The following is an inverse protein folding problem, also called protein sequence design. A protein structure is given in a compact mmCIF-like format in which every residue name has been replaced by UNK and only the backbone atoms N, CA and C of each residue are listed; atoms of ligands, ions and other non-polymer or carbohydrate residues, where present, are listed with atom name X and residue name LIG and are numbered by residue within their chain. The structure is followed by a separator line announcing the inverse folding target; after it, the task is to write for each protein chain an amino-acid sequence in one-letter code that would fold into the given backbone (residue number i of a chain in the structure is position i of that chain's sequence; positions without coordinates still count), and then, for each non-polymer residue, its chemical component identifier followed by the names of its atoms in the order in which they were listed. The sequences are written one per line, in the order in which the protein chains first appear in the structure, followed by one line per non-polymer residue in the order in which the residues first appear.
data_IF_210614066657
#
_entry.id   IF_210614066657
#
_cell.length_a   1.000
_cell.length_b   1.000
_cell.length_c   1.000
_cell.angle_alpha   90.00
_cell.angle_beta   90.00
_cell.angle_gamma   90.00
#
_symmetry.space_group_name_H-M   'P 1'
#
loop_
_entity.id
_entity.type
_entity.pdbx_description
1 polymer ?
#
# COMPACT_ATOMS: atom_id res chain seq x y z
N UNK A 1 3.87 -9.65 15.10
CA UNK A 1 4.26 -11.16 14.62
C UNK A 1 5.96 -10.94 14.98
N UNK A 2 6.34 -11.77 15.38
CA UNK A 2 7.92 -12.13 14.92
C UNK A 2 8.79 -12.13 14.24
N UNK A 3 10.53 -11.68 13.97
CA UNK A 3 11.03 -11.31 12.24
C UNK A 3 10.60 -12.24 12.02
N UNK A 4 11.05 -13.79 12.48
CA UNK A 4 10.73 -15.20 11.07
C UNK A 4 9.27 -15.71 11.32
N UNK A 5 8.51 -15.12 11.53
CA UNK A 5 6.83 -15.30 11.05
C UNK A 5 7.28 -14.01 10.06
N UNK A 6 7.53 -12.79 10.12
CA UNK A 6 7.11 -11.78 9.41
C UNK A 6 8.00 -12.48 8.04
N UNK A 7 8.88 -12.77 7.90
CA UNK A 7 9.85 -13.51 6.65
C UNK A 7 9.02 -14.90 6.15
N UNK A 8 8.32 -15.16 7.23
CA UNK A 8 7.62 -16.19 6.31
C UNK A 8 6.23 -16.28 6.27
N UNK A 9 5.63 -15.49 6.60
CA UNK A 9 5.06 -14.57 6.15
C UNK A 9 4.89 -13.85 4.44
N UNK A 10 5.58 -13.23 4.13
CA UNK A 10 6.26 -12.34 3.60
C UNK A 10 6.81 -13.40 2.24
N UNK A 11 7.62 -14.28 2.38
CA UNK A 11 7.68 -15.47 1.76
C UNK A 11 6.32 -15.68 1.24
N UNK A 12 5.98 -16.55 2.09
CA UNK A 12 4.40 -17.16 1.24
C UNK A 12 3.68 -15.93 0.46
N UNK A 13 3.55 -14.41 1.00
CA UNK A 13 2.52 -13.98 -0.05
C UNK A 13 2.93 -14.23 -1.35
N UNK A 14 4.13 -14.14 -1.81
CA UNK A 14 5.08 -14.07 -2.95
C UNK A 14 5.37 -15.44 -3.47
N UNK A 15 4.44 -16.55 -2.75
CA UNK A 15 4.52 -18.05 -3.60
C UNK A 15 3.14 -17.72 -3.83
N UNK A 16 1.96 -17.55 -2.92
CA UNK A 16 0.53 -17.15 -3.58
C UNK A 16 0.67 -16.64 -4.60
N UNK A 17 0.48 -15.60 -4.95
CA UNK A 17 1.10 -14.75 -6.02
C UNK A 17 1.66 -15.73 -7.27
N UNK A 18 2.44 -16.21 -7.22
CA UNK A 18 3.18 -17.63 -8.03
C UNK A 18 2.37 -18.28 -8.38
N UNK A 19 1.79 -18.92 -7.27
CA UNK A 19 0.58 -19.74 -7.53
C UNK A 19 -0.65 -19.27 -8.18
N UNK A 20 -1.25 -18.52 -8.23
CA UNK A 20 -2.23 -17.46 -8.55
C UNK A 20 -2.21 -16.96 -9.65
N UNK A 21 -0.42 -17.71 -10.55
CA UNK A 21 -0.44 -16.90 -12.20
C UNK A 21 -0.40 -15.61 -12.15
N UNK A 22 0.03 -15.00 -11.19
CA UNK A 22 0.11 -13.32 -11.63
C UNK A 22 2.10 -13.18 -12.30
N UNK A 23 2.41 -14.46 -11.91
CA UNK A 23 4.29 -14.42 -12.59
C UNK A 23 4.38 -15.80 -12.71
N UNK A 24 5.08 -15.38 -14.11
CA UNK A 24 5.80 -16.78 -15.09
C UNK A 24 7.06 -16.68 -14.77
N UNK A 25 7.55 -16.54 -14.22
CA UNK A 25 9.17 -16.68 -13.59
C UNK A 25 9.48 -18.26 -13.05
N UNK A 26 10.42 -18.59 -12.35
CA UNK A 26 10.58 -19.73 -12.15
C UNK A 26 11.17 -19.40 -11.00
N UNK A 27 11.65 -18.52 -10.69
CA UNK A 27 12.06 -17.78 -9.36
C UNK A 27 11.84 -16.51 -8.61
N UNK A 28 11.61 -16.00 -7.42
CA UNK A 28 11.63 -14.61 -6.90
C UNK A 28 12.48 -13.66 -7.49
N UNK A 29 13.11 -12.28 -7.88
CA UNK A 29 14.15 -12.05 -7.89
C UNK A 29 14.48 -11.56 -6.14
N UNK A 30 15.46 -11.97 -5.48
CA UNK A 30 15.87 -11.40 -4.53
C UNK A 30 15.81 -9.68 -4.47
N UNK A 31 15.70 -9.38 -3.42
CA UNK A 31 15.52 -7.78 -2.83
C UNK A 31 17.01 -7.18 -2.79
N UNK A 32 17.55 -6.06 -3.32
CA UNK A 32 18.96 -5.43 -3.43
C UNK A 32 19.33 -4.69 -2.35
N UNK A 33 17.76 -4.63 -1.84
CA UNK A 33 17.44 -3.56 -0.40
C UNK A 33 18.25 -4.03 0.85
N UNK A 34 19.08 -3.45 1.55
CA UNK A 34 19.65 -4.13 2.84
C UNK A 34 19.35 -3.85 3.98
N UNK A 35 19.34 -4.11 5.02
CA UNK A 35 18.64 -3.69 6.60
C UNK A 35 20.05 -2.20 6.98
N UNK A 36 20.88 -2.24 6.50
CA UNK A 36 22.03 -1.17 6.08
C UNK A 36 21.59 0.18 5.90
N UNK A 37 20.72 -0.01 4.66
CA UNK A 37 20.09 0.71 3.93
C UNK A 37 19.07 1.38 4.31
N UNK A 38 18.27 0.77 5.17
CA UNK A 38 17.24 1.17 5.35
C UNK A 38 17.57 1.85 6.73
N UNK A 39 18.05 1.39 7.61
CA UNK A 39 18.88 1.96 8.56
C UNK A 39 19.46 3.74 8.55
N UNK A 40 20.28 3.80 7.15
CA UNK A 40 20.42 5.00 6.51
C UNK A 40 19.42 5.93 6.20
N UNK A 41 18.27 4.97 5.56
CA UNK A 41 17.38 5.84 5.05
C UNK A 41 16.29 6.52 6.33
N UNK A 42 16.08 5.48 7.40
CA UNK A 42 15.32 5.91 8.81
C UNK A 42 16.12 6.66 9.40
N UNK A 43 17.51 7.17 9.28
CA UNK A 43 17.79 8.67 10.31
C UNK A 43 18.04 9.28 9.42
N UNK A 44 18.19 9.35 8.06
CA UNK A 44 18.22 10.73 6.93
C UNK A 44 16.87 11.18 6.95
N UNK A 45 15.87 10.44 7.01
CA UNK A 45 14.24 11.24 7.20
C UNK A 45 13.96 11.21 8.63
N UNK A 46 14.38 10.63 9.61
CA UNK A 46 13.84 10.91 10.93
C UNK A 46 12.70 10.15 11.10
N UNK A 47 12.84 9.01 10.21
CA UNK A 47 11.50 8.06 10.45
C UNK A 47 11.95 6.76 11.38
N UNK A 48 10.76 5.85 11.29
CA UNK A 48 11.07 4.55 11.94
C UNK A 48 9.96 3.27 10.93
N UNK A 49 10.52 3.27 9.90
CA UNK A 49 9.69 1.93 9.15
C UNK A 49 8.99 0.91 10.36
N UNK A 50 7.72 0.40 9.53
CA UNK A 50 6.85 -0.78 10.27
C UNK A 50 7.69 -1.53 9.57
N UNK A 51 7.96 -3.11 10.64
CA UNK A 51 8.57 -4.13 10.80
C UNK A 51 8.23 -5.21 9.64
N UNK A 52 7.22 -5.04 9.37
CA UNK A 52 6.62 -5.80 8.25
C UNK A 52 6.92 -5.48 6.77
N UNK A 53 6.95 -3.90 6.78
CA UNK A 53 7.40 -2.99 5.65
C UNK A 53 8.86 -3.45 5.65
N UNK A 54 9.69 -3.56 6.28
CA UNK A 54 11.29 -2.87 6.30
C UNK A 54 11.26 -4.99 5.82
N UNK A 55 10.60 -5.90 6.32
CA UNK A 55 10.70 -7.15 6.15
C UNK A 55 10.61 -7.44 4.51
N UNK A 56 9.59 -7.16 3.78
CA UNK A 56 8.62 -6.99 2.71
C UNK A 56 10.17 -6.24 1.88
N UNK A 57 10.62 -5.01 1.93
CA UNK A 57 11.54 -4.67 1.59
C UNK A 57 13.15 -5.17 1.05
N UNK A 58 12.78 -6.22 2.00
CA UNK A 58 14.12 -6.88 1.90
C UNK A 58 13.93 -8.18 1.43
N UNK A 59 13.44 -8.73 1.22
CA UNK A 59 12.74 -10.13 1.09
C UNK A 59 13.04 -10.42 -0.68
N UNK A 60 11.60 -9.85 -1.19
CA UNK A 60 11.80 -10.06 -2.44
C UNK A 60 12.07 -8.78 -3.58
N UNK A 61 12.14 -8.82 -5.11
CA UNK A 61 11.58 -7.44 -5.70
C UNK A 61 10.40 -8.09 -5.84
N UNK A 62 9.24 -7.13 -6.93
CA UNK A 62 8.03 -7.68 -7.40
C UNK A 62 8.86 -8.15 -8.40
N UNK A 63 7.98 -8.91 -9.28
CA UNK A 63 8.21 -9.84 -10.69
C UNK A 63 8.24 -8.56 -11.87
N UNK A 64 9.31 -8.23 -12.52
CA UNK A 64 8.89 -7.26 -13.64
C UNK A 64 8.12 -7.83 -14.64
N UNK A 65 7.30 -9.60 -14.81
CA UNK A 65 6.64 -9.53 -15.88
C UNK A 65 5.23 -9.92 -14.76
N UNK A 66 4.88 -9.15 -14.24
CA UNK A 66 3.91 -9.30 -13.17
C UNK A 66 2.86 -9.36 -14.88
N UNK A 67 1.46 -9.69 -14.30
CA UNK A 67 0.65 -9.63 -15.64
C UNK A 67 0.15 -8.34 -16.01
N UNK A 68 0.38 -7.15 -15.36
CA UNK A 68 -0.20 -5.82 -15.51
C UNK A 68 0.99 -5.13 -14.76
N UNK A 69 2.23 -4.43 -15.37
CA UNK A 69 3.06 -3.86 -14.58
C UNK A 69 3.13 -3.47 -13.53
N UNK A 70 2.95 -3.95 -12.41
CA UNK A 70 3.09 -3.68 -11.00
C UNK A 70 1.19 -3.55 -10.41
N UNK A 71 0.30 -4.09 -11.57
CA UNK A 71 -1.26 -3.88 -10.81
C UNK A 71 -1.61 -5.53 -10.29
N UNK A 72 -1.77 -5.42 -8.84
CA UNK A 72 -1.91 -6.90 -8.49
C UNK A 72 -3.06 -7.33 -8.20
N UNK A 73 -4.27 -6.24 -8.77
CA UNK A 73 -5.22 -6.56 -9.03
C UNK A 73 -6.30 -6.55 -9.88
N UNK A 74 -5.84 -6.03 -11.13
CA UNK A 74 -6.13 -6.62 -12.37
C UNK A 74 -7.21 -7.78 -12.64
N UNK A 75 -7.57 -8.71 -11.80
CA UNK A 75 -8.61 -9.61 -12.05
C UNK A 75 -9.89 -9.06 -11.62
N UNK A 76 -9.97 -7.75 -11.54
CA UNK A 76 -11.00 -7.00 -11.41
C UNK A 76 -11.53 -6.09 -12.61
N UNK A 77 -10.45 -6.48 -13.46
CA UNK A 77 -10.49 -5.86 -14.95
C UNK A 77 -11.36 -5.97 -16.00
N UNK A 78 -12.37 -6.68 -15.51
CA UNK A 78 -13.59 -7.09 -16.69
C UNK A 78 -15.22 -6.87 -15.97
N UNK A 79 -14.75 -6.37 -14.87
CA UNK A 79 -16.21 -5.66 -14.21
C UNK A 79 -15.85 -4.43 -14.49
N UNK A 80 -17.31 -4.25 -15.26
CA UNK A 80 -17.55 -2.65 -15.49
C UNK A 80 -18.35 -1.76 -14.45
N UNK A 81 -17.64 -1.51 -13.68
CA UNK A 81 -19.00 -1.23 -13.05
C UNK A 81 -19.03 1.21 -13.23
N UNK A 82 -19.99 1.45 -13.45
CA UNK A 82 -20.76 2.68 -13.95
C UNK A 82 -20.15 3.63 -12.86
N UNK A 83 -20.49 2.71 -11.71
CA UNK A 83 -20.27 4.18 -10.48
C UNK A 83 -19.07 4.18 -10.07
N UNK A 84 -18.02 3.31 -10.51
CA UNK A 84 -16.77 4.10 -9.74
C UNK A 84 -16.21 2.70 -8.49
N UNK A 85 -16.42 2.40 -7.92
CA UNK A 85 -16.47 1.69 -6.52
C UNK A 85 -15.58 0.85 -6.42
N UNK A 86 -15.84 0.15 -7.97
CA UNK A 86 -14.34 -0.69 -8.03
C UNK A 86 -13.05 -0.52 -8.83
N UNK A 87 -12.76 0.81 -9.15
CA UNK A 87 -11.18 1.31 -8.97
C UNK A 87 -10.79 1.55 -7.57
N UNK A 88 -11.81 1.78 -6.47
CA UNK A 88 -10.66 1.59 -5.32
C UNK A 88 -10.37 0.28 -4.50
N UNK A 89 -10.59 -0.51 -5.63
CA UNK A 89 -10.30 -2.20 -5.21
C UNK A 89 -8.89 -1.75 -5.81
N UNK A 90 -8.57 -1.23 -6.72
CA UNK A 90 -7.12 -1.60 -7.49
C UNK A 90 -6.04 -0.68 -6.66
N UNK A 91 -4.95 -1.65 -7.25
CA UNK A 91 -3.98 -1.57 -6.62
C UNK A 91 -2.32 -1.47 -7.02
N UNK A 92 -2.18 -0.52 -7.32
CA UNK A 92 -0.19 -0.35 -7.92
C UNK A 92 0.50 -0.47 -6.49
N UNK A 93 1.53 -1.50 -6.53
CA UNK A 93 2.78 -1.06 -5.56
C UNK A 93 3.98 -0.97 -5.98
N UNK A 94 4.51 0.00 -5.60
CA UNK A 94 5.57 0.83 -6.05
C UNK A 94 7.01 -0.77 -6.23
N UNK A 95 7.85 -0.95 -6.86
CA UNK A 95 8.74 -1.65 -6.59
C UNK A 95 10.34 -1.25 -7.11
N UNK A 96 10.21 -0.85 -5.66
CA UNK A 96 12.13 0.18 -5.11
C UNK A 96 12.69 -0.92 -5.27
N UNK A 97 14.06 -0.44 -5.89
CA UNK A 97 15.39 -1.38 -5.92
C UNK A 97 16.54 -0.89 -5.15
N UNK A 98 16.09 0.33 -4.34
CA UNK A 98 16.88 0.71 -3.69
C UNK A 98 16.17 1.55 -2.58
N UNK A 99 16.38 2.13 -1.63
CA UNK A 99 16.31 2.98 -1.08
C UNK A 99 15.87 4.32 -1.19
N UNK A 100 16.56 5.02 -2.39
CA UNK A 100 16.38 6.39 -3.26
C UNK A 100 15.34 5.97 -3.76
N UNK A 101 14.93 5.29 -4.59
CA UNK A 101 13.71 5.03 -5.13
C UNK A 101 12.30 5.60 -4.73
N UNK A 102 12.89 5.28 -3.32
CA UNK A 102 11.69 5.80 -2.14
C UNK A 102 11.83 7.36 -1.44
N UNK A 103 12.63 7.76 -1.12
CA UNK A 103 13.22 9.13 -1.31
C UNK A 103 12.66 9.85 -2.57
N UNK A 104 12.73 9.28 -3.66
CA UNK A 104 12.23 10.09 -5.06
C UNK A 104 10.73 10.20 -4.97
N UNK A 105 9.98 9.38 -4.47
CA UNK A 105 8.74 8.85 -4.41
C UNK A 105 8.27 10.03 -3.91
N UNK A 106 8.85 10.09 -2.44
CA UNK A 106 8.95 11.16 -1.31
C UNK A 106 9.17 12.90 -1.73
N UNK A 107 10.04 13.10 -2.09
CA UNK A 107 9.89 14.54 -2.98
C UNK A 107 8.83 14.58 -4.02
N UNK A 108 8.55 13.42 -4.81
CA UNK A 108 6.90 13.39 -5.66
C UNK A 108 5.75 14.71 -4.70
N UNK A 109 6.14 14.02 -3.64
CA UNK A 109 5.11 14.30 -2.80
C UNK A 109 5.42 15.95 -2.11
N UNK A 110 6.70 16.05 -2.03
CA UNK A 110 7.23 17.67 -1.87
C UNK A 110 6.61 18.31 -3.13
N UNK A 111 6.25 18.32 -4.28
CA UNK A 111 5.91 18.85 -5.01
C UNK A 111 4.52 19.59 -4.91
N UNK A 112 3.20 18.60 -4.36
CA UNK A 112 2.07 18.53 -4.45
C UNK A 112 1.80 19.71 -2.91
N UNK A 113 2.71 19.80 -2.28
CA UNK A 113 2.66 20.47 -1.44
C UNK A 113 3.39 21.99 -1.50
N UNK A 114 3.67 22.23 -2.36
CA UNK A 114 4.11 23.70 -3.10
C UNK A 114 3.08 23.71 -3.82
N UNK A 115 2.65 22.79 -4.64
CA UNK A 115 1.35 23.33 -5.11
C UNK A 115 0.48 23.91 -4.44
N UNK A 116 -0.05 23.09 -3.54
CA UNK A 116 -1.13 23.06 -2.98
C UNK A 116 -0.82 24.40 -1.65
N UNK A 117 0.34 25.11 -1.30
CA UNK A 117 0.79 25.93 -0.38
C UNK A 117 0.91 25.57 1.11
N UNK A 118 0.82 23.59 1.15
CA UNK A 118 0.84 23.56 2.30
C UNK A 118 2.16 23.77 3.41
N UNK A 119 2.25 23.66 4.44
CA UNK A 119 3.33 23.57 5.74
C UNK A 119 4.30 23.14 5.30
N UNK A 120 5.35 23.45 5.62
CA UNK A 120 6.80 22.32 5.43
C UNK A 120 6.66 21.33 6.54
N UNK A 121 7.45 20.44 6.28
CA UNK A 121 7.19 18.96 6.94
C UNK A 121 5.49 18.16 7.27
N UNK A 122 4.57 18.81 6.34
CA UNK A 122 3.33 18.19 6.77
C UNK A 122 3.29 16.28 5.95
N UNK A 123 4.27 16.11 5.42
CA UNK A 123 4.03 14.95 5.04
C UNK A 123 4.93 13.93 5.49
N UNK A 124 5.87 14.49 6.77
CA UNK A 124 7.02 13.66 7.23
C UNK A 124 6.63 12.13 7.90
N UNK A 125 4.91 12.40 7.91
CA UNK A 125 4.53 10.83 8.37
C UNK A 125 4.11 10.14 7.41
N UNK A 126 4.50 10.54 6.10
CA UNK A 126 3.76 9.26 5.09
C UNK A 126 4.82 8.65 4.21
N UNK A 127 5.23 7.67 3.89
CA UNK A 127 5.80 6.85 3.03
C UNK A 127 5.11 6.55 2.05
N UNK A 128 5.34 7.00 0.92
CA UNK A 128 4.81 6.06 -0.46
C UNK A 128 5.02 4.89 -1.03
N UNK A 129 3.83 4.07 -1.28
CA UNK A 129 4.42 2.53 -1.42
C UNK A 129 3.16 2.37 -2.60
N UNK A 130 3.02 3.01 -3.27
CA UNK A 130 1.89 2.72 -4.61
C UNK A 130 1.03 3.82 -4.90
N UNK A 131 -0.04 3.51 -5.74
CA UNK A 131 -1.60 3.89 -6.05
C UNK A 131 -2.00 3.48 -5.81
N UNK A 132 -3.42 3.87 -5.48
CA UNK A 132 -4.49 3.39 -5.28
C UNK A 132 -5.83 3.62 -6.21
N UNK A 133 -6.47 2.80 -6.44
CA UNK A 133 -7.78 2.99 -7.40
C UNK A 133 -7.26 3.23 -8.82
N UNK A 134 -6.62 2.85 -9.63
CA UNK A 134 -6.29 3.11 -10.69
C UNK A 134 -5.66 4.25 -11.35
N UNK A 135 -4.65 4.57 -9.86
CA UNK A 135 -4.12 6.36 -10.53
C UNK A 135 -5.21 7.30 -9.63
N UNK A 136 -6.04 6.72 -9.02
CA UNK A 136 -6.77 7.84 -8.25
C UNK A 136 -6.05 8.69 -7.51
N UNK A 137 -5.08 8.14 -6.65
CA UNK A 137 -4.07 8.77 -5.90
C UNK A 137 -2.47 8.06 -4.90
N UNK A 138 -1.96 8.52 -4.44
CA UNK A 138 -0.75 8.11 -4.14
C UNK A 138 -1.21 7.16 -2.75
N UNK A 139 -0.96 5.93 -2.61
CA UNK A 139 -1.11 4.80 -1.25
C UNK A 139 0.00 5.35 -0.33
N UNK A 140 -0.31 5.55 0.87
CA UNK A 140 0.84 5.56 2.04
C UNK A 140 0.46 4.55 2.85
N UNK A 141 1.95 4.90 3.75
CA UNK A 141 1.85 4.34 4.96
C UNK A 141 2.06 5.45 5.93
N UNK A 142 0.78 5.81 6.27
CA UNK A 142 1.01 7.19 7.32
C UNK A 142 1.43 6.49 8.79
N UNK A 143 3.05 6.76 8.94
CA UNK A 143 3.76 6.50 10.53
C UNK A 143 3.23 7.47 11.53
N UNK A 144 2.07 8.23 11.65
CA UNK A 144 1.54 8.75 12.62
C UNK A 144 0.27 7.49 13.05
N UNK A 145 0.08 6.54 12.69
CA UNK A 145 -0.90 6.04 13.23
C UNK A 145 -0.04 4.38 13.00
N UNK A 146 0.41 4.22 14.31
CA UNK A 146 1.75 2.80 14.55
C UNK A 146 0.48 1.73 14.62
N UNK A 147 1.25 0.41 14.01
CA UNK A 147 0.82 -0.95 13.15
C UNK A 147 0.10 -1.37 14.67
N UNK A 148 0.45 -1.10 15.88
CA UNK A 148 0.52 -2.44 16.85
C UNK A 148 -1.19 -1.58 17.90
N UNK A 149 -1.28 -0.52 17.02
CA UNK A 149 -2.90 0.24 17.76
C UNK A 149 -3.79 0.21 16.76
N UNK A 150 -3.83 -0.69 15.40
CA UNK A 150 -4.86 -0.80 14.21
C UNK A 150 -5.71 -1.16 14.95
N UNK A 151 -6.99 -1.04 14.94
CA UNK A 151 -8.25 -1.68 15.16
C UNK A 151 -8.89 -2.02 13.82
N UNK A 152 -9.00 -3.12 13.12
CA UNK A 152 -9.43 -3.11 11.52
C UNK A 152 -10.96 -2.55 11.54
N UNK A 153 -11.77 -2.52 12.50
CA UNK A 153 -12.98 -2.27 13.05
C UNK A 153 -13.37 -0.91 13.25
N UNK A 154 -11.91 -0.01 12.81
CA UNK A 154 -12.06 1.55 13.38
C UNK A 154 -10.72 1.75 11.93
N UNK A 155 -11.46 2.61 11.15
CA UNK A 155 -10.92 3.08 10.11
C UNK A 155 -9.85 4.22 10.17
N UNK A 156 -10.14 5.11 11.87
CA UNK A 156 -9.51 6.00 12.31
C UNK A 156 -8.48 5.52 12.57
N UNK A 157 -7.92 4.50 12.88
CA UNK A 157 -6.71 4.07 13.08
C UNK A 157 -6.06 3.40 11.97
N UNK A 158 -6.25 3.09 11.03
CA UNK A 158 -6.23 2.37 9.52
C UNK A 158 -4.17 3.02 9.19
N UNK A 159 -3.54 2.39 9.09
CA UNK A 159 -2.36 2.64 8.60
C UNK A 159 -2.19 2.88 7.66
N UNK A 160 -2.43 2.58 6.44
CA UNK A 160 -2.72 2.54 4.74
C UNK A 160 -3.49 3.70 4.49
N UNK A 161 -3.27 4.78 3.94
CA UNK A 161 -4.10 5.65 3.17
C UNK A 161 -3.74 5.77 2.24
N UNK A 162 -4.69 6.21 1.40
CA UNK A 162 -4.29 7.09 0.14
C UNK A 162 -4.96 8.78 0.03
N UNK A 163 -4.86 9.43 -0.82
CA UNK A 163 -4.93 10.85 -1.58
C UNK A 163 -5.37 11.04 -2.87
N UNK A 164 -6.23 11.77 -2.56
CA UNK A 164 -7.48 11.59 -4.17
C UNK A 164 -6.54 12.96 -5.02
N UNK A 165 -5.72 12.59 -5.74
CA UNK A 165 -5.33 13.58 -6.42
C UNK A 165 -6.56 14.85 -7.31
N UNK A 166 -7.95 14.43 -7.39
CA UNK A 166 -8.79 15.54 -8.11
C UNK A 166 -8.95 16.16 -6.82
N UNK A 167 -8.30 16.16 -5.47
CA UNK A 167 -8.63 17.07 -4.77
C UNK A 167 -7.70 18.42 -4.21
N UNK A 168 -8.33 19.65 -4.82
CA UNK A 168 -7.37 20.68 -4.67
C UNK A 168 -6.87 21.78 -3.52
N UNK A 169 -8.28 21.12 -2.12
CA UNK A 169 -8.07 21.92 -1.03
C UNK A 169 -7.81 21.16 -0.02
N UNK A 170 -6.02 20.38 -0.43
CA UNK A 170 -5.87 19.30 0.63
C UNK A 170 -5.27 19.85 2.23
N UNK A 171 -4.97 21.49 2.25
CA UNK A 171 -5.15 22.02 3.78
C UNK A 171 -6.53 21.76 4.31
N UNK A 172 -7.66 21.88 3.72
CA UNK A 172 -8.94 21.42 4.12
C UNK A 172 -9.68 20.09 4.59
N UNK A 173 -9.49 19.37 3.42
CA UNK A 173 -9.34 17.91 3.55
C UNK A 173 -8.70 17.07 4.37
N UNK A 174 -7.55 16.82 4.25
CA UNK A 174 -5.98 15.78 5.11
C UNK A 174 -5.39 16.77 5.83
N UNK A 175 -4.97 17.86 6.15
CA UNK A 175 -4.13 18.53 6.99
C UNK A 175 -4.59 18.38 8.49
N UNK A 176 -4.39 18.07 9.34
CA UNK A 176 -5.08 17.95 10.85
C UNK A 176 -4.18 18.39 11.80
N UNK A 177 -4.70 19.09 12.93
CA UNK A 177 -4.53 20.07 13.62
C UNK A 177 -2.60 19.58 14.28
N UNK A 178 -2.22 18.57 14.19
CA UNK A 178 -1.22 18.21 14.40
C UNK A 178 -0.06 18.66 13.40
N UNK A 179 -0.62 19.02 12.15
CA UNK A 179 0.22 19.69 11.08
C UNK A 179 0.36 18.71 10.16
N UNK A 180 0.09 17.41 10.04
CA UNK A 180 0.39 16.14 9.71
C UNK A 180 -0.89 16.43 8.57
N UNK A 181 -0.36 15.70 7.43
CA UNK A 181 -1.32 15.11 6.49
C UNK A 181 -2.25 13.69 6.74
N UNK A 182 -3.35 13.66 7.21
CA UNK A 182 -3.75 12.52 7.24
C UNK A 182 -4.95 11.81 6.21
N UNK A 183 -4.33 10.84 5.51
CA UNK A 183 -5.54 10.83 3.61
C UNK A 183 -6.84 9.90 4.42
N UNK A 184 -6.98 9.27 3.44
CA UNK A 184 -8.59 8.61 3.38
C UNK A 184 -7.93 7.32 3.32
N UNK A 185 -8.43 6.58 4.78
CA UNK A 185 -8.03 4.79 4.97
C UNK A 185 -8.41 4.00 3.65
N UNK A 186 -7.38 3.61 3.37
CA UNK A 186 -7.28 2.40 2.43
C UNK A 186 -7.17 0.94 3.04
N UNK A 187 -6.51 0.87 3.86
CA UNK A 187 -6.82 -0.53 4.58
C UNK A 187 -5.95 -0.41 6.16
N UNK A 188 -6.46 -1.33 7.12
CA UNK A 188 -5.70 -1.41 8.38
C UNK A 188 -4.18 -1.55 8.25
N UNK A 189 -3.40 -2.12 7.64
CA UNK A 189 -1.97 -1.82 7.44
C UNK A 189 -1.99 -2.79 6.22
N UNK A 190 -0.12 -3.39 5.87
CA UNK A 190 0.31 -3.79 4.94
C UNK A 190 0.20 -5.50 5.44
N UNK A 191 -0.14 -5.68 6.35
CA UNK A 191 -0.45 -7.38 6.59
C UNK A 191 -1.75 -7.44 5.79
N UNK A 192 -2.85 -6.69 6.31
CA UNK A 192 -4.08 -6.79 5.37
C UNK A 192 -3.75 -6.52 3.81
N UNK A 193 -3.37 -5.51 3.29
CA UNK A 193 -2.89 -5.55 2.25
C UNK A 193 -2.49 -7.11 1.65
N UNK A 194 -1.16 -7.27 1.94
CA UNK A 194 -0.26 -8.97 1.33
C UNK A 194 -1.26 -9.88 1.56
N UNK A 195 -2.58 -9.86 2.74
CA UNK A 195 -3.90 -11.02 2.49
C UNK A 195 -5.02 -10.78 1.48
N UNK A 196 -5.20 -9.61 1.27
CA UNK A 196 -5.96 -9.25 0.39
C UNK A 196 -5.33 -9.80 -1.08
N UNK A 197 -4.43 -8.83 -1.40
CA UNK A 197 -3.87 -8.75 -2.58
C UNK A 197 -3.10 -10.00 -3.21
N UNK A 198 -2.04 -10.17 -2.12
CA UNK A 198 -0.99 -11.66 -2.60
C UNK A 198 -1.43 -12.83 -1.95
N UNK A 199 -2.25 -13.12 -1.03
CA UNK A 199 -3.09 -14.37 -1.00
C UNK A 199 -3.63 -14.62 -1.46
N UNK A 200 -4.89 -13.50 -1.96
CA UNK A 200 -5.79 -13.46 -2.95
C UNK A 200 -7.02 -14.17 -1.75
N UNK A 201 -7.15 -13.50 -0.91
CA UNK A 201 -8.98 -12.83 0.22
C UNK A 201 -9.74 -12.21 -0.83
N UNK A 202 -9.32 -11.39 -1.38
CA UNK A 202 -10.19 -10.68 -1.90
C UNK A 202 -10.60 -11.42 -3.82
N UNK A 203 -9.86 -12.00 -4.29
CA UNK A 203 -10.53 -12.74 -5.25
C UNK A 203 -11.20 -13.53 -5.02
N UNK A 204 -10.85 -14.88 -3.81
CA UNK A 204 -11.42 -15.77 -3.74
C UNK A 204 -12.90 -15.52 -3.21
N UNK A 205 -13.07 -13.89 -2.62
CA UNK A 205 -14.19 -13.71 -2.20
C UNK A 205 -14.77 -13.13 -3.41
N UNK A 206 -14.45 -12.87 -3.82
CA UNK A 206 -15.30 -11.89 -5.35
C UNK A 206 -15.82 -13.25 -6.02
N UNK A 207 -14.67 -13.98 -6.33
CA UNK A 207 -15.62 -15.73 -7.26
C UNK A 207 -16.67 -16.13 -6.33
N UNK A 208 -16.31 -16.20 -5.18
CA UNK A 208 -17.61 -16.77 -4.61
C UNK A 208 -18.67 -16.07 -4.28
N UNK A 209 -18.88 -15.10 -5.03
CA UNK A 209 -20.10 -13.80 -4.91
C UNK A 209 -20.26 -13.09 -6.03
N UNK A 210 -20.17 -13.92 -6.96
CA UNK A 210 -20.09 -13.24 -8.86
C UNK A 210 -21.77 -12.33 -8.59
N UNK A 211 -21.45 -11.41 -8.86
CA UNK A 211 -22.91 -10.27 -9.30
C UNK A 211 -22.97 -9.39 -7.86
N UNK A 212 -21.91 -9.23 -7.16
CA UNK A 212 -21.75 -8.16 -5.83
C UNK A 212 -20.75 -7.39 -6.23
N UNK A 213 -21.48 -6.00 -6.61
CA UNK A 213 -20.54 -4.40 -6.14
C UNK A 213 -19.88 -5.04 -5.42
N UNK A 214 -18.49 -4.51 -5.29
CA UNK A 214 -17.64 -4.47 -4.26
C UNK A 214 -18.12 -3.19 -3.41
N UNK A 215 -18.77 -3.52 -2.12
CA UNK A 215 -18.71 -1.98 -1.61
C UNK A 215 -17.25 -2.09 -0.09
N UNK A 216 -17.42 -0.71 0.07
CA UNK A 216 -16.32 -0.43 1.30
C UNK A 216 -16.79 -1.59 2.53
N UNK A 217 -18.13 -2.08 2.41
CA UNK A 217 -18.91 -3.09 3.35
C UNK A 217 -18.16 -4.64 3.28
N UNK A 218 -18.62 -4.72 1.84
CA UNK A 218 -18.09 -5.83 1.55
C UNK A 218 -16.30 -6.53 1.87
N UNK A 219 -15.11 -5.09 1.19
CA UNK A 219 -14.51 -5.21 1.69
C UNK A 219 -14.06 -5.21 2.91
N UNK A 220 -14.54 -4.80 3.55
CA UNK A 220 -14.37 -5.10 5.64
C UNK A 220 -14.58 -6.48 5.96
N UNK A 221 -15.76 -7.11 4.90
CA UNK A 221 -16.23 -8.50 5.43
C UNK A 221 -15.22 -9.65 5.14
N UNK A 222 -14.18 -9.41 3.75
CA UNK A 222 -13.73 -9.63 2.91
C UNK A 222 -12.16 -9.96 3.82
N UNK A 223 -11.75 -8.90 4.99
CA UNK A 223 -10.98 -9.19 5.97
C UNK A 223 -11.38 -9.78 7.16
N UNK A 224 -12.62 -10.21 7.44
CA UNK A 224 -12.83 -11.06 8.47
C UNK A 224 -12.74 -13.08 8.78
N UNK A 225 -12.44 -13.24 7.09
CA UNK A 225 -12.39 -14.65 6.50
C UNK A 225 -11.09 -14.79 6.68
#
# INVERSE_FOLDING_TARGET
MSPQEEKEFVAGAFQKLKERGWFSGEEFEPSTITEQEITVFEQEHQVTLPSLYKTFLTSFCLPHNLRNANEICSIIEDYDDDDGELNQLWLELDNPRTMADISKKMECLQEIRDFCELPEDCFRNLIPIGDWGAGWGSLCIDLSRPEDEVDENNVDTWSLVWFDHEVSDWDQEYLGEDGLLHGIAALPNLKVLLQLYFYGALEARFEQEEGITPTYEWYQDSLKR
#
